data_IF_842275850163
#
_entry.id   IF_842275850163
#
_cell.length_a   1.000
_cell.length_b   1.000
_cell.length_c   1.000
_cell.angle_alpha   90.00
_cell.angle_beta   90.00
_cell.angle_gamma   90.00
#
_symmetry.space_group_name_H-M   'P 1'
#
loop_
_entity.id
_entity.type
_entity.pdbx_description
1 polymer ?
#
# COMPACT_ATOMS: atom_id res chain seq x y z
N UNK A 1 -31.95 4.03 26.02
CA UNK A 1 -32.74 3.52 25.08
C UNK A 1 -31.97 2.85 23.98
N UNK A 2 -32.77 1.67 23.78
CA UNK A 2 -32.33 1.26 22.59
C UNK A 2 -33.06 1.54 21.62
N UNK A 3 -32.30 1.90 20.17
CA UNK A 3 -32.97 1.71 19.14
C UNK A 3 -33.66 0.73 18.45
N UNK A 4 -34.96 0.54 17.91
CA UNK A 4 -35.12 -0.16 17.04
C UNK A 4 -34.57 -0.78 15.76
N UNK A 5 -33.84 0.44 15.51
CA UNK A 5 -33.07 0.10 14.13
C UNK A 5 -32.00 0.95 14.03
N UNK A 6 -30.62 0.42 13.30
CA UNK A 6 -29.50 1.38 12.93
C UNK A 6 -29.29 1.81 11.55
N UNK A 7 -30.39 1.67 11.24
CA UNK A 7 -30.52 2.35 9.73
C UNK A 7 -30.41 3.99 9.71
N UNK A 8 -30.81 4.68 10.67
CA UNK A 8 -30.71 6.10 10.63
C UNK A 8 -29.07 6.96 10.59
N UNK A 9 -28.79 6.14 11.36
CA UNK A 9 -27.19 6.58 11.60
C UNK A 9 -26.23 6.02 10.66
N UNK A 10 -26.84 4.44 10.00
CA UNK A 10 -25.93 4.31 8.52
C UNK A 10 -26.18 5.16 7.76
N UNK A 11 -27.32 5.59 7.74
CA UNK A 11 -27.96 6.63 6.28
C UNK A 11 -26.59 7.27 6.36
N UNK A 12 -27.12 8.40 7.89
CA UNK A 12 -25.98 9.38 7.76
C UNK A 12 -24.98 9.25 7.67
N UNK A 13 -24.35 8.31 8.31
CA UNK A 13 -22.78 7.95 7.61
C UNK A 13 -22.32 7.51 6.40
N UNK A 14 -23.03 7.11 5.89
CA UNK A 14 -23.25 6.93 3.93
C UNK A 14 -23.43 8.26 3.19
N UNK A 15 -23.68 9.38 3.97
CA UNK A 15 -24.08 10.39 3.21
C UNK A 15 -23.04 11.45 3.63
N UNK A 16 -22.34 11.26 4.46
CA UNK A 16 -21.33 11.97 5.45
C UNK A 16 -21.92 12.90 6.61
N UNK A 17 -23.12 12.72 7.00
CA UNK A 17 -23.90 14.13 7.82
C UNK A 17 -23.23 13.86 8.97
N UNK A 18 -22.04 14.52 9.14
CA UNK A 18 -21.25 14.40 10.57
C UNK A 18 -21.94 14.98 11.85
N UNK A 19 -22.79 15.93 11.72
CA UNK A 19 -23.32 16.41 12.95
C UNK A 19 -24.70 15.49 13.07
N UNK A 20 -25.35 13.99 12.43
CA UNK A 20 -26.35 13.52 12.90
C UNK A 20 -25.80 12.32 13.59
N UNK A 21 -24.42 12.19 12.79
CA UNK A 21 -23.57 11.26 13.36
C UNK A 21 -22.92 11.29 14.85
N UNK A 22 -22.73 12.38 15.63
CA UNK A 22 -22.15 13.28 16.10
C UNK A 22 -23.45 13.38 17.42
N UNK A 23 -24.53 13.49 17.10
CA UNK A 23 -26.28 13.04 17.87
C UNK A 23 -25.99 11.85 18.03
N UNK A 24 -26.45 10.85 17.70
CA UNK A 24 -26.38 9.16 18.03
C UNK A 24 -25.19 9.07 18.82
N UNK A 25 -24.24 9.19 18.70
CA UNK A 25 -22.89 9.08 19.28
C UNK A 25 -22.99 9.58 20.85
N UNK A 26 -23.42 10.99 21.10
CA UNK A 26 -23.84 11.89 22.67
C UNK A 26 -25.74 10.59 23.02
N UNK A 27 -25.90 10.52 22.68
CA UNK A 27 -27.44 9.68 23.46
C UNK A 27 -27.08 8.50 23.16
N UNK A 28 -25.94 7.80 23.59
CA UNK A 28 -25.02 6.40 24.29
C UNK A 28 -26.21 5.38 23.52
N UNK A 29 -26.35 5.26 22.45
CA UNK A 29 -27.29 4.40 21.58
C UNK A 29 -25.75 3.14 21.07
N UNK A 30 -25.89 2.17 21.40
CA UNK A 30 -25.11 0.80 21.21
C UNK A 30 -25.50 0.57 19.53
N UNK A 31 -24.16 0.70 19.29
CA UNK A 31 -23.57 0.21 17.84
C UNK A 31 -22.69 -0.86 17.48
N UNK A 32 -22.98 -1.66 16.53
CA UNK A 32 -22.32 -2.26 16.28
C UNK A 32 -21.06 -1.26 15.03
N UNK A 33 -20.01 -1.30 15.78
CA UNK A 33 -18.68 0.02 15.50
C UNK A 33 -18.39 -0.09 14.38
N UNK A 34 -17.56 -1.40 14.05
CA UNK A 34 -17.23 -2.14 12.92
C UNK A 34 -18.11 -1.74 11.62
N UNK A 35 -19.01 -1.39 11.43
CA UNK A 35 -19.96 -1.49 9.56
C UNK A 35 -20.03 -0.05 9.92
N UNK A 36 -20.25 1.07 11.03
CA UNK A 36 -20.47 2.36 10.32
C UNK A 36 -19.45 3.28 9.90
N UNK A 37 -17.66 2.74 10.69
CA UNK A 37 -16.36 3.13 9.91
C UNK A 37 -16.55 2.59 8.41
N UNK A 38 -16.46 1.29 8.06
CA UNK A 38 -16.45 0.82 6.80
C UNK A 38 -17.40 1.34 5.65
N UNK A 39 -18.90 1.33 6.70
CA UNK A 39 -19.75 2.37 5.79
C UNK A 39 -19.50 3.45 5.09
N UNK A 40 -18.82 4.63 5.81
CA UNK A 40 -18.31 6.12 5.80
C UNK A 40 -17.18 6.13 4.71
N UNK A 41 -16.16 4.79 5.18
CA UNK A 41 -15.41 4.53 4.51
C UNK A 41 -15.58 3.79 2.67
N UNK A 42 -16.34 3.22 2.69
CA UNK A 42 -17.06 3.06 1.21
C UNK A 42 -17.73 3.91 0.63
N UNK A 43 -18.07 5.25 1.13
CA UNK A 43 -18.77 6.22 0.66
C UNK A 43 -17.98 7.25 0.38
N UNK A 44 -16.47 7.51 0.65
CA UNK A 44 -15.73 8.29 0.45
C UNK A 44 -15.82 9.24 1.54
N UNK A 45 -16.30 9.19 2.87
CA UNK A 45 -16.91 10.24 3.36
C UNK A 45 -15.85 10.36 4.89
N UNK A 46 -14.73 11.13 4.29
CA UNK A 46 -13.30 11.39 5.04
C UNK A 46 -13.79 11.91 6.43
N UNK A 47 -14.74 13.24 6.33
CA UNK A 47 -14.84 13.23 7.77
C UNK A 47 -15.58 12.78 9.13
N UNK A 48 -16.30 11.97 8.52
CA UNK A 48 -17.17 11.27 9.18
C UNK A 48 -16.27 9.45 9.68
N UNK A 49 -15.81 9.52 8.66
CA UNK A 49 -14.74 8.15 8.88
C UNK A 49 -13.79 8.39 9.97
N UNK A 50 -12.90 9.83 9.59
CA UNK A 50 -11.60 10.39 10.54
C UNK A 50 -12.50 10.54 12.26
N UNK A 51 -13.58 11.36 12.21
CA UNK A 51 -14.29 11.34 13.40
C UNK A 51 -14.98 10.14 14.05
N UNK A 52 -15.19 9.29 13.73
CA UNK A 52 -15.49 7.75 13.88
C UNK A 52 -14.05 7.31 15.01
N UNK A 53 -13.09 7.22 13.89
CA UNK A 53 -11.64 7.28 14.11
C UNK A 53 -10.92 7.29 15.86
N UNK A 54 -11.57 8.86 16.34
CA UNK A 54 -11.24 9.36 17.09
C UNK A 54 -11.50 8.79 18.15
N UNK A 55 -13.07 8.87 18.06
CA UNK A 55 -14.03 7.58 19.16
C UNK A 55 -13.85 6.40 19.16
N UNK A 56 -12.85 5.68 18.97
CA UNK A 56 -12.27 4.08 19.31
C UNK A 56 -13.26 3.28 18.20
N UNK A 57 -13.38 3.57 17.07
CA UNK A 57 -14.02 3.04 15.87
C UNK A 57 -12.63 2.30 15.00
N UNK A 58 -12.21 1.34 15.58
CA UNK A 58 -11.25 0.43 15.08
C UNK A 58 -10.95 0.84 13.44
N UNK A 59 -9.91 0.64 12.83
CA UNK A 59 -9.27 1.02 11.24
C UNK A 59 -9.29 -0.51 11.36
N UNK A 60 -9.86 -1.63 10.83
CA UNK A 60 -10.03 -2.88 10.29
C UNK A 60 -9.55 -2.50 8.58
N UNK A 61 -8.00 -2.77 8.62
CA UNK A 61 -7.45 -3.92 7.93
C UNK A 61 -8.11 -4.40 6.42
N UNK A 62 -7.33 -5.05 5.62
CA UNK A 62 -7.13 -4.76 4.14
C UNK A 62 -8.24 -4.07 3.14
N UNK A 63 -9.74 -4.49 3.63
CA UNK A 63 -10.72 -4.33 2.66
C UNK A 63 -11.05 -2.87 2.75
N UNK A 64 -11.28 -2.27 4.06
CA UNK A 64 -11.39 -0.71 4.32
C UNK A 64 -10.43 0.08 3.18
N UNK A 65 -9.46 -0.42 2.62
CA UNK A 65 -8.25 0.24 2.08
C UNK A 65 -8.91 0.00 0.46
N UNK A 66 -8.78 -1.11 0.04
CA UNK A 66 -9.75 -1.45 -1.06
C UNK A 66 -11.01 -1.20 -1.15
N UNK A 67 -12.14 -0.65 -0.57
CA UNK A 67 -12.93 -0.10 -0.65
C UNK A 67 -12.69 1.40 -1.04
N UNK A 68 -11.82 2.20 -0.27
CA UNK A 68 -11.15 3.27 -0.27
C UNK A 68 -10.88 3.89 -1.90
N UNK A 69 -10.12 2.66 -1.67
CA UNK A 69 -9.36 2.66 -2.99
C UNK A 69 -11.10 3.02 -4.61
N UNK A 70 -11.97 2.15 -4.35
CA UNK A 70 -12.85 2.15 -5.06
C UNK A 70 -13.57 3.80 -5.32
N UNK A 71 -13.48 4.49 -4.13
CA UNK A 71 -13.98 5.84 -4.06
C UNK A 71 -13.31 6.94 -5.10
N UNK A 72 -12.09 6.53 -5.16
CA UNK A 72 -11.11 7.72 -6.00
C UNK A 72 -10.49 8.21 -4.86
N UNK A 73 -10.44 8.45 -4.04
CA UNK A 73 -9.88 9.41 -2.74
C UNK A 73 -8.83 8.92 -2.05
N UNK A 74 -7.86 9.47 -2.91
CA UNK A 74 -6.33 9.25 -2.80
C UNK A 74 -6.40 9.82 -0.89
N UNK A 75 -6.32 10.55 -0.33
CA UNK A 75 -6.81 11.54 0.99
C UNK A 75 -7.18 10.64 1.89
N UNK A 76 -8.31 9.64 1.49
CA UNK A 76 -8.94 8.60 2.56
C UNK A 76 -8.34 7.66 2.15
N UNK A 77 -7.67 6.79 1.57
CA UNK A 77 -6.76 5.73 1.28
C UNK A 77 -5.50 5.78 1.58
N UNK A 78 -4.53 7.09 1.41
CA UNK A 78 -3.64 7.30 2.73
C UNK A 78 -4.12 7.69 4.21
N UNK A 79 -4.90 8.26 4.41
CA UNK A 79 -5.41 8.70 6.00
C UNK A 79 -5.55 6.82 6.57
N UNK A 80 -5.88 6.01 5.53
CA UNK A 80 -6.39 4.51 5.99
C UNK A 80 -4.77 3.87 6.37
N UNK A 81 -3.95 4.42 5.51
CA UNK A 81 -2.96 3.49 5.89
C UNK A 81 -1.77 4.10 6.45
N UNK A 82 -1.89 5.65 7.20
CA UNK A 82 -1.18 6.41 8.44
C UNK A 82 -2.04 5.88 9.45
N UNK A 83 -3.12 5.42 9.59
CA UNK A 83 -3.74 5.59 11.37
C UNK A 83 -4.20 3.67 11.23
N UNK A 84 -3.99 2.72 10.12
CA UNK A 84 -4.36 1.55 10.14
C UNK A 84 -3.33 0.23 10.82
N UNK A 85 -3.75 -0.78 10.04
CA UNK A 85 -2.62 -1.72 10.52
C UNK A 85 -1.33 -1.32 8.74
N UNK A 86 -0.41 -2.00 8.87
CA UNK A 86 0.50 -2.03 8.02
C UNK A 86 -0.50 -3.03 6.92
N UNK A 87 0.25 -2.69 5.13
CA UNK A 87 0.04 -2.73 4.11
C UNK A 87 0.00 -4.16 4.03
N UNK A 88 -0.97 -5.18 3.75
CA UNK A 88 -0.62 -6.24 3.29
C UNK A 88 0.08 -6.51 1.96
N UNK A 89 0.96 -7.15 1.28
CA UNK A 89 1.30 -7.59 -0.31
C UNK A 89 0.04 -7.72 -1.48
N UNK A 90 -1.35 -8.43 -1.00
CA UNK A 90 -2.05 -8.87 -1.34
C UNK A 90 -2.95 -7.33 -1.79
N UNK A 91 -3.02 -6.41 -0.70
CA UNK A 91 -4.11 -5.55 -0.79
C UNK A 91 -2.59 -3.87 -1.84
N UNK A 92 -1.51 -4.24 -1.62
CA UNK A 92 -0.71 -3.15 -2.02
C UNK A 92 -0.62 -3.76 -3.57
N UNK A 93 -0.72 -4.78 -3.64
CA UNK A 93 -0.79 -5.30 -5.54
C UNK A 93 -2.43 -4.61 -5.99
N UNK A 94 -3.56 -4.70 -4.86
CA UNK A 94 -4.00 -4.28 -6.18
C UNK A 94 -4.51 -3.26 -6.22
N UNK A 95 -4.06 -2.26 -5.50
CA UNK A 95 -3.68 -0.67 -5.03
C UNK A 95 -2.69 -0.57 -6.29
N UNK A 96 -1.94 -0.93 -6.48
CA UNK A 96 -0.80 -0.74 -7.68
C UNK A 96 -1.35 -1.06 -9.14
N UNK A 97 -2.36 -1.79 -9.23
CA UNK A 97 -3.03 -1.78 -10.49
C UNK A 97 -3.33 -0.40 -11.11
N UNK A 98 -4.32 0.43 -10.45
CA UNK A 98 -4.66 1.75 -10.82
C UNK A 98 -3.55 2.80 -10.31
N UNK A 99 -3.04 3.35 -11.14
CA UNK A 99 -1.97 4.20 -11.39
C UNK A 99 -2.16 5.87 -10.17
N UNK A 100 -3.24 6.16 -10.29
CA UNK A 100 -3.40 6.68 -8.84
C UNK A 100 -2.92 6.00 -7.38
N UNK A 101 -2.78 5.49 -7.32
CA UNK A 101 -2.65 4.36 -6.08
C UNK A 101 -1.13 3.96 -6.12
N UNK A 102 -0.45 3.87 -6.67
CA UNK A 102 1.31 3.88 -6.99
C UNK A 102 1.97 4.50 -6.07
N UNK A 103 1.55 5.53 -5.60
CA UNK A 103 2.05 6.64 -4.61
C UNK A 103 2.21 5.95 -3.16
N UNK A 104 0.82 5.16 -3.20
CA UNK A 104 0.96 4.58 -1.69
C UNK A 104 1.78 3.27 -1.19
N UNK A 105 2.35 2.88 -2.08
CA UNK A 105 3.88 2.33 -1.67
C UNK A 105 4.48 2.62 -0.89
N UNK A 106 4.81 4.09 -1.35
CA UNK A 106 5.51 4.41 0.03
C UNK A 106 5.77 4.33 0.83
N UNK A 107 4.68 3.99 1.78
CA UNK A 107 3.77 3.57 3.25
C UNK A 107 3.96 2.02 3.38
N UNK A 108 4.39 1.39 2.43
CA UNK A 108 4.42 0.39 2.43
C UNK A 108 6.15 0.01 3.33
N UNK A 109 6.33 -0.85 4.54
CA UNK A 109 7.05 -1.36 5.30
C UNK A 109 8.00 -2.15 3.87
N UNK A 110 9.41 -2.13 4.09
CA UNK A 110 10.42 -2.43 3.13
C UNK A 110 10.73 -3.91 2.61
N UNK A 111 10.34 -4.45 4.13
CA UNK A 111 10.18 -5.79 3.51
C UNK A 111 8.85 -6.59 2.98
N UNK A 112 7.88 -6.20 2.79
CA UNK A 112 6.76 -5.80 1.95
C UNK A 112 6.78 -5.02 0.43
N UNK A 113 7.73 -4.03 0.94
CA UNK A 113 8.05 -3.94 -0.97
C UNK A 113 8.81 -4.81 -1.50
N UNK A 114 9.58 -5.26 -1.03
CA UNK A 114 10.73 -5.91 -2.00
C UNK A 114 10.07 -7.61 -2.19
N UNK A 115 8.79 -8.04 -1.90
CA UNK A 115 7.67 -8.87 -2.32
C UNK A 115 7.02 -8.07 -3.08
N UNK A 116 6.51 -7.18 -3.34
CA UNK A 116 5.80 -6.29 -4.38
C UNK A 116 7.07 -6.34 -5.71
N UNK A 117 8.10 -5.86 -5.36
CA UNK A 117 9.18 -6.01 -6.47
C UNK A 117 9.26 -7.26 -7.52
N UNK A 118 9.81 -8.43 -6.07
CA UNK A 118 9.33 -9.66 -6.95
C UNK A 118 8.46 -9.87 -8.00
N UNK A 119 6.76 -9.65 -7.14
CA UNK A 119 5.76 -9.84 -8.22
C UNK A 119 5.40 -8.86 -8.64
N UNK A 120 6.20 -8.23 -9.10
CA UNK A 120 6.21 -6.90 -10.59
C UNK A 120 7.31 -7.73 -11.28
N UNK A 121 8.42 -8.08 -11.00
CA UNK A 121 9.13 -8.53 -12.09
C UNK A 121 8.19 -10.08 -12.80
N UNK A 122 7.53 -10.73 -11.46
CA UNK A 122 7.24 -11.81 -12.34
C UNK A 122 5.68 -12.21 -13.49
N UNK A 123 5.14 -10.58 -13.14
CA UNK A 123 4.11 -10.07 -13.66
C UNK A 123 4.34 -9.25 -15.16
N UNK A 124 5.75 -8.89 -15.25
CA UNK A 124 6.36 -8.09 -15.91
C UNK A 124 5.80 -6.58 -15.39
N UNK A 125 5.00 -6.26 -14.75
CA UNK A 125 4.72 -5.17 -14.23
C UNK A 125 5.99 -3.97 -14.12
N UNK A 126 5.83 -3.15 -15.10
CA UNK A 126 7.64 -2.67 -15.38
C UNK A 126 7.03 -1.19 -14.79
N UNK A 127 5.67 -0.66 -14.94
CA UNK A 127 5.41 0.52 -14.29
C UNK A 127 5.84 0.57 -12.50
N UNK A 128 5.60 -0.59 -12.03
CA UNK A 128 5.26 -0.72 -10.07
C UNK A 128 6.68 -0.87 -10.13
N UNK A 129 7.42 -1.89 -10.64
CA UNK A 129 8.67 -2.34 -11.10
C UNK A 129 9.74 -0.84 -10.64
N UNK A 130 9.93 0.11 -11.78
CA UNK A 130 10.18 1.10 -12.34
C UNK A 130 9.76 2.11 -10.99
N UNK A 131 8.62 2.22 -10.36
CA UNK A 131 8.41 2.92 -9.42
C UNK A 131 8.89 2.72 -8.44
N UNK A 132 8.96 1.45 -8.02
CA UNK A 132 9.36 1.41 -6.50
C UNK A 132 10.70 1.09 -6.09
N UNK A 133 11.42 0.36 -7.45
CA UNK A 133 12.84 1.04 -7.58
C UNK A 133 13.73 2.54 -7.62
N UNK A 134 12.94 3.12 -7.90
CA UNK A 134 13.02 4.52 -7.85
C UNK A 134 12.87 5.82 -7.68
N UNK A 135 11.55 5.28 -6.76
CA UNK A 135 11.12 6.33 -5.77
C UNK A 135 10.47 5.96 -4.32
N UNK A 136 11.45 4.33 -4.28
CA UNK A 136 11.43 4.12 -2.98
C UNK A 136 12.76 3.74 -2.26
N UNK A 137 13.06 3.94 -0.90
CA UNK A 137 14.44 3.46 -0.77
C UNK A 137 14.17 1.99 -0.04
N UNK A 138 15.60 0.89 -0.21
CA UNK A 138 16.07 0.21 0.11
C UNK A 138 17.16 0.11 0.73
N UNK A 139 17.41 -0.19 2.45
CA UNK A 139 18.16 0.04 3.21
C UNK A 139 18.78 -0.97 3.80
N UNK A 140 18.17 -2.42 3.86
CA UNK A 140 18.22 -3.98 3.91
C UNK A 140 19.15 -4.34 3.03
N UNK A 141 20.54 -4.91 2.96
CA UNK A 141 21.13 -5.78 2.75
C UNK A 141 20.45 -6.63 2.27
N UNK A 142 19.85 -7.22 2.56
CA UNK A 142 19.11 -8.34 2.27
C UNK A 142 17.98 -8.37 1.57
N UNK A 143 17.58 -7.20 1.64
CA UNK A 143 16.85 -6.73 0.09
C UNK A 143 17.03 -6.30 -1.07
N UNK A 144 18.61 -5.86 -1.30
CA UNK A 144 19.28 -5.57 -1.97
C UNK A 144 19.85 -7.45 -2.75
N UNK A 145 20.09 -8.40 -2.03
CA UNK A 145 20.62 -9.79 -2.64
C UNK A 145 19.01 -10.43 -2.84
N UNK A 146 17.71 -9.93 -2.54
CA UNK A 146 16.65 -10.62 -2.49
C UNK A 146 16.36 -10.02 -4.20
N UNK A 147 16.52 -8.79 -4.56
CA UNK A 147 15.39 -8.15 -5.14
C UNK A 147 17.05 -8.54 -6.85
N UNK A 148 18.48 -8.49 -6.56
CA UNK A 148 19.28 -8.78 -7.12
C UNK A 148 19.43 -10.35 -7.91
N UNK A 149 19.34 -11.14 -7.30
CA UNK A 149 19.08 -12.64 -7.20
C UNK A 149 17.55 -12.98 -7.88
N UNK A 150 16.61 -11.80 -7.87
CA UNK A 150 15.30 -12.32 -8.90
C UNK A 150 15.71 -11.15 -10.57
N UNK A 151 16.55 -10.71 -10.55
CA UNK A 151 16.76 -10.15 -11.49
C UNK A 151 17.84 -10.94 -12.00
N UNK A 152 18.67 -11.99 -11.65
CA UNK A 152 19.64 -12.89 -12.51
C UNK A 152 18.81 -13.76 -12.90
N UNK A 153 17.82 -14.15 -12.48
CA UNK A 153 16.62 -15.03 -12.75
C UNK A 153 15.37 -14.57 -14.07
N UNK A 154 15.60 -13.16 -14.82
CA UNK A 154 14.73 -12.46 -14.72
C UNK A 154 14.58 -13.44 -16.52
N UNK A 155 13.78 -12.85 -17.20
CA UNK A 155 13.64 -12.76 -18.67
C UNK A 155 14.36 -11.57 -19.46
N UNK A 156 15.21 -12.05 -20.58
CA UNK A 156 16.06 -11.04 -21.27
C UNK A 156 15.72 -9.63 -21.40
N UNK A 157 14.20 -9.88 -21.82
CA UNK A 157 13.31 -8.20 -21.93
C UNK A 157 13.37 -7.76 -20.60
N UNK A 158 12.86 -8.48 -19.72
CA UNK A 158 13.11 -7.79 -18.33
C UNK A 158 14.48 -7.19 -18.03
N UNK A 159 15.70 -7.51 -18.40
CA UNK A 159 16.82 -7.18 -18.36
C UNK A 159 16.88 -5.90 -19.06
N UNK A 160 17.08 -5.81 -20.11
CA UNK A 160 17.34 -5.15 -21.18
C UNK A 160 16.45 -3.77 -20.88
N UNK A 161 15.15 -4.12 -20.59
CA UNK A 161 14.25 -2.97 -20.10
C UNK A 161 14.86 -2.21 -18.97
N UNK A 162 15.13 -2.87 -17.54
CA UNK A 162 15.80 -2.72 -16.34
C UNK A 162 17.00 -1.84 -17.01
N UNK A 163 18.16 -2.10 -17.45
CA UNK A 163 19.22 -1.46 -18.18
C UNK A 163 18.93 -0.09 -18.79
N UNK A 164 17.91 0.42 -19.63
CA UNK A 164 17.06 1.41 -20.55
C UNK A 164 16.85 2.37 -19.23
N UNK A 165 15.81 2.05 -18.39
CA UNK A 165 15.05 2.89 -17.58
C UNK A 165 15.52 2.92 -16.21
N UNK A 166 16.74 2.41 -15.52
CA UNK A 166 17.34 2.98 -14.42
C UNK A 166 17.99 3.67 -14.73
N UNK A 167 18.37 4.94 -14.10
CA UNK A 167 19.22 5.92 -14.22
C UNK A 167 20.03 6.33 -12.88
N UNK A 168 19.54 5.70 -11.46
CA UNK A 168 20.21 6.00 -10.56
C UNK A 168 20.91 5.32 -10.05
N UNK A 169 22.32 5.75 -10.17
CA UNK A 169 23.89 4.86 -9.68
C UNK A 169 23.85 4.15 -8.45
N UNK A 170 22.87 4.04 -7.62
CA UNK A 170 23.07 3.73 -6.06
C UNK A 170 22.35 2.41 -6.80
N UNK A 171 21.40 2.37 -7.23
CA UNK A 171 20.06 1.12 -7.63
C UNK A 171 20.66 0.47 -8.19
N UNK A 172 21.36 1.21 -9.60
CA UNK A 172 21.93 -0.12 -10.52
C UNK A 172 23.06 -0.82 -10.08
N UNK A 173 23.76 -0.37 -8.96
CA UNK A 173 25.10 -0.87 -8.00
C UNK A 173 24.87 -2.16 -7.59
N UNK A 174 23.55 -2.18 -6.52
CA UNK A 174 22.95 -3.32 -6.36
C UNK A 174 22.34 -4.09 -6.93
N UNK A 175 21.33 -3.80 -7.93
CA UNK A 175 20.40 -4.65 -8.86
C UNK A 175 21.27 -5.09 -9.54
N UNK A 176 22.88 -4.95 -10.02
CA UNK A 176 23.67 -5.43 -11.60
C UNK A 176 25.38 -5.46 -10.43
N UNK A 177 25.29 -6.20 -9.61
CA UNK A 177 26.42 -6.59 -8.81
C UNK A 177 27.36 -6.80 -9.62
N UNK A 178 28.91 -6.07 -10.34
CA UNK A 178 29.53 -6.98 -11.13
C UNK A 178 30.22 -8.10 -10.03
N UNK A 179 30.16 -9.67 -11.13
CA UNK A 179 30.97 -10.79 -10.21
C UNK A 179 32.39 -10.50 -10.29
N UNK A 180 32.40 -10.04 -8.61
CA UNK A 180 33.69 -9.70 -8.09
C UNK A 180 34.94 -11.11 -8.20
N UNK A 181 34.16 -12.32 -8.82
CA UNK A 181 34.95 -13.44 -8.43
C UNK A 181 35.71 -13.89 -9.66
N UNK A 182 35.98 -13.19 -10.79
CA UNK A 182 36.91 -13.37 -11.93
C UNK A 182 38.30 -12.63 -12.07
N UNK A 183 38.29 -12.28 -11.21
CA UNK A 183 40.06 -11.31 -10.89
C UNK A 183 41.33 -11.73 -9.91
N UNK A 184 41.10 -12.96 -9.50
CA UNK A 184 42.12 -13.72 -8.42
C UNK A 184 43.10 -15.60 -9.15
N UNK A 185 42.38 -15.25 -10.22
CA UNK A 185 43.05 -16.43 -10.99
C UNK A 185 44.52 -16.50 -12.06
N UNK A 186 44.50 -15.20 -12.52
CA UNK A 186 45.88 -14.84 -13.30
C UNK A 186 46.74 -14.28 -12.83
N UNK A 187 47.69 -14.60 -11.70
CA UNK A 187 48.62 -14.21 -10.82
C UNK A 187 49.56 -14.88 -10.46
N UNK A 188 50.05 -16.15 -10.56
CA UNK A 188 51.21 -16.80 -10.62
C UNK A 188 51.47 -17.86 -11.36
N UNK A 189 52.16 -17.17 -12.07
CA UNK A 189 53.88 -17.61 -12.77
C UNK A 189 54.84 -17.83 -11.89
#
# INVERSE_FOLDING_TARGET
>A
MKLLSTAPIRRAASRGDLNVVKWFHRNYFEFCKRDLLQLAVRNGRMDVARWLSEHGYEINTPQMVVAAAETKNLTLVRWLIENGRTLDVSTATVLARNDNYVETMWWVPEPERVQLVLEAMRNENRKLLWWLLMRTRFEEKISHIAISGAIDGAAASMLEWLVDNIDDDEVCRWCFPKDEVTASTEGAE
#
